data_IF_517068072381
#
_entry.id   IF_517068072381
#
_cell.length_a   1.000
_cell.length_b   1.000
_cell.length_c   1.000
_cell.angle_alpha   90.00
_cell.angle_beta   90.00
_cell.angle_gamma   90.00
#
_symmetry.space_group_name_H-M   'P 1'
#
loop_
_entity.id
_entity.type
_entity.pdbx_description
1 polymer ?
#
# COMPACT_ATOMS: atom_id res chain seq x y z
N UNK A 1 -2.72 21.62 1.86
CA UNK A 1 -3.93 20.75 1.46
C UNK A 1 -4.55 19.30 2.53
N UNK A 2 -5.78 19.78 2.72
CA UNK A 2 -6.85 18.61 3.21
C UNK A 2 -6.61 17.28 2.29
N UNK A 3 -6.82 15.88 2.95
CA UNK A 3 -6.76 14.68 2.51
C UNK A 3 -7.75 14.53 1.54
N UNK A 4 -7.37 13.82 0.36
CA UNK A 4 -8.70 13.36 -0.34
C UNK A 4 -9.89 12.48 0.22
N UNK A 5 -11.15 12.60 -0.14
CA UNK A 5 -12.07 12.11 0.36
C UNK A 5 -12.98 10.98 -0.61
N UNK A 6 -12.22 11.60 -2.09
CA UNK A 6 -12.66 10.58 -3.35
C UNK A 6 -11.20 9.65 -3.90
N UNK A 7 -10.42 9.37 -3.03
CA UNK A 7 -9.76 8.85 -3.78
C UNK A 7 -9.84 7.59 -3.21
N UNK A 8 -9.90 6.50 -3.88
CA UNK A 8 -10.27 5.18 -3.14
C UNK A 8 -9.59 4.51 -1.56
N UNK A 9 -10.59 4.13 -0.61
CA UNK A 9 -9.74 3.73 0.14
C UNK A 9 -8.71 4.40 0.39
N UNK A 10 -8.83 5.76 0.95
CA UNK A 10 -7.78 6.80 1.35
C UNK A 10 -7.83 6.43 2.92
N UNK A 11 -6.36 6.25 2.94
CA UNK A 11 -6.04 6.72 4.30
C UNK A 11 -4.36 7.36 4.39
N UNK A 12 -4.84 8.18 5.31
CA UNK A 12 -3.49 8.71 6.27
C UNK A 12 -2.94 8.02 7.33
N UNK A 13 -1.82 7.50 7.40
CA UNK A 13 -1.23 6.70 8.53
C UNK A 13 -0.51 7.67 9.73
N UNK A 14 0.34 8.45 8.98
CA UNK A 14 1.20 9.48 10.16
C UNK A 14 1.86 10.92 9.00
N UNK A 15 2.46 12.07 9.23
CA UNK A 15 2.65 12.76 8.42
C UNK A 15 3.27 12.65 7.16
N UNK A 16 4.34 11.50 7.06
CA UNK A 16 5.26 11.14 5.92
C UNK A 16 4.65 10.03 5.27
N UNK A 17 3.28 9.37 5.51
CA UNK A 17 2.86 8.09 4.98
C UNK A 17 0.99 8.24 4.92
N UNK A 18 0.81 8.10 3.20
CA UNK A 18 -0.33 7.99 2.82
C UNK A 18 -1.08 6.62 1.91
N UNK A 19 -2.12 5.90 2.01
CA UNK A 19 -2.27 4.92 1.60
C UNK A 19 -3.81 4.60 0.99
N UNK A 20 -3.64 4.43 -0.01
CA UNK A 20 -4.99 4.25 -0.75
C UNK A 20 -5.22 2.51 -1.83
N UNK A 21 -6.15 2.36 -2.19
CA UNK A 21 -6.84 1.80 -3.84
C UNK A 21 -6.21 2.29 -4.70
N UNK A 22 -7.01 2.53 -6.14
CA UNK A 22 -6.56 2.44 -7.34
C UNK A 22 -6.16 4.39 -7.73
N UNK A 23 -5.30 4.84 -8.05
CA UNK A 23 -5.10 6.30 -8.46
C UNK A 23 -5.58 6.64 -9.81
N UNK A 24 -6.13 7.51 -10.26
CA UNK A 24 -6.89 7.86 -11.39
C UNK A 24 -5.54 9.21 -12.04
N UNK A 25 -5.54 9.53 -13.42
CA UNK A 25 -5.24 10.25 -14.11
C UNK A 25 -5.31 11.58 -13.04
N UNK A 26 -6.42 11.89 -12.66
CA UNK A 26 -6.75 12.63 -12.05
C UNK A 26 -5.98 13.55 -10.59
N UNK A 27 -5.53 11.89 -10.03
CA UNK A 27 -4.59 11.95 -8.62
C UNK A 27 -3.07 12.37 -8.54
N UNK A 28 -2.98 11.98 -9.49
CA UNK A 28 -1.50 12.25 -10.01
C UNK A 28 -1.38 13.57 -9.25
N UNK A 29 -1.35 14.86 -10.42
CA UNK A 29 -1.11 15.94 -9.70
C UNK A 29 -1.39 16.37 -8.35
N UNK A 30 -2.93 15.57 -7.81
CA UNK A 30 -3.16 15.92 -6.36
C UNK A 30 -1.93 15.20 -5.29
N UNK A 31 -1.32 14.54 -5.68
CA UNK A 31 -0.41 13.51 -4.93
C UNK A 31 0.72 14.73 -4.71
N UNK A 32 1.70 15.33 -5.88
CA UNK A 32 1.78 16.27 -6.15
C UNK A 32 1.75 17.38 -4.78
N UNK A 33 0.88 17.56 -5.17
CA UNK A 33 -0.06 19.12 -4.52
C UNK A 33 0.35 18.55 -2.82
N UNK A 34 -0.20 17.12 -2.67
CA UNK A 34 0.17 17.07 -1.13
C UNK A 34 1.15 16.98 -0.28
N UNK A 35 2.32 17.00 -1.63
CA UNK A 35 4.05 16.73 -1.30
C UNK A 35 4.19 15.64 -1.09
N UNK A 36 3.87 14.35 -1.70
CA UNK A 36 4.32 13.11 -1.89
C UNK A 36 5.46 13.35 -2.96
N UNK A 37 6.86 12.57 -2.75
CA UNK A 37 8.29 12.62 -3.20
C UNK A 37 7.92 11.09 -4.14
N UNK A 38 7.34 9.94 -3.38
CA UNK A 38 7.77 8.98 -3.52
C UNK A 38 6.09 7.98 -3.47
N UNK A 39 5.82 7.26 -4.96
CA UNK A 39 5.03 6.47 -5.05
C UNK A 39 5.18 4.75 -4.76
N UNK A 40 4.56 3.92 -3.76
CA UNK A 40 4.81 2.44 -4.02
C UNK A 40 3.87 2.26 -4.48
N UNK A 41 3.10 1.21 -5.48
CA UNK A 41 2.88 0.84 -6.27
C UNK A 41 2.62 -1.01 -5.97
N UNK A 42 1.65 -1.50 -5.31
CA UNK A 42 1.78 -2.76 -5.18
C UNK A 42 0.37 -3.78 -5.66
N UNK A 43 -0.12 -3.19 -6.88
CA UNK A 43 -1.22 -3.86 -7.76
C UNK A 43 -0.03 -4.13 -9.06
N UNK A 44 -0.62 -5.33 -9.80
CA UNK A 44 -0.46 -5.61 -11.02
C UNK A 44 -1.03 -4.65 -11.72
N UNK A 45 0.26 -4.13 -12.93
CA UNK A 45 -0.24 -3.16 -13.96
C UNK A 45 -1.38 -3.69 -14.94
N UNK A 46 -1.59 -5.38 -15.04
CA UNK A 46 -2.47 -5.99 -15.75
C UNK A 46 -4.00 -6.01 -15.23
N UNK A 47 -3.94 -5.08 -14.17
CA UNK A 47 -5.55 -4.97 -13.48
C UNK A 47 -5.91 -3.99 -14.65
N UNK A 48 -7.24 -4.23 -14.85
CA UNK A 48 -8.34 -3.38 -15.93
C UNK A 48 -8.19 -2.19 -15.04
N UNK A 49 -8.63 -1.82 -13.96
CA UNK A 49 -8.26 -0.37 -13.33
C UNK A 49 -7.22 -0.30 -12.69
N UNK A 50 -5.77 -0.73 -13.77
CA UNK A 50 -4.50 -0.09 -13.28
C UNK A 50 -4.35 1.51 -14.08
N UNK A 51 -3.65 1.99 -13.52
CA UNK A 51 -3.33 3.62 -14.05
C UNK A 51 -2.66 3.14 -15.36
N UNK A 52 -2.81 2.99 -16.53
CA UNK A 52 -1.71 2.88 -17.45
C UNK A 52 -0.57 4.36 -17.97
N UNK A 53 0.50 3.72 -17.42
CA UNK A 53 1.75 5.04 -17.79
C UNK A 53 1.82 5.46 -16.46
N UNK A 54 1.33 4.87 -15.19
CA UNK A 54 1.19 5.57 -14.11
C UNK A 54 2.75 6.31 -13.91
N UNK A 55 3.86 5.29 -14.35
CA UNK A 55 5.58 5.42 -13.37
C UNK A 55 6.06 6.98 -14.61
N UNK A 56 5.26 7.04 -15.60
CA UNK A 56 5.32 8.31 -16.30
C UNK A 56 5.19 9.37 -16.23
N UNK A 57 3.68 9.45 -15.54
CA UNK A 57 2.90 10.41 -14.96
C UNK A 57 3.59 11.06 -13.96
N UNK A 58 3.17 9.69 -12.71
CA UNK A 58 4.08 10.27 -11.53
C UNK A 58 5.86 10.93 -12.01
N UNK A 59 6.82 10.93 -12.75
CA UNK A 59 7.77 11.37 -13.53
C UNK A 59 7.70 12.32 -13.38
N UNK A 60 6.70 13.03 -14.67
CA UNK A 60 6.09 14.23 -14.95
C UNK A 60 6.06 15.14 -13.88
N UNK A 61 5.51 14.82 -12.59
CA UNK A 61 5.62 15.51 -11.66
C UNK A 61 6.47 15.50 -10.62
N UNK A 62 7.32 15.23 -10.95
CA UNK A 62 8.75 14.87 -9.86
C UNK A 62 9.03 14.65 -8.64
N UNK A 63 7.94 12.93 -8.69
CA UNK A 63 7.71 11.86 -7.77
C UNK A 63 8.05 10.70 -8.63
N UNK A 64 9.00 10.06 -7.35
CA UNK A 64 9.99 8.87 -7.13
C UNK A 64 8.76 7.90 -7.51
N UNK A 65 8.96 6.53 -8.39
CA UNK A 65 8.05 5.84 -8.42
C UNK A 65 8.97 4.03 -8.35
N UNK A 66 7.95 3.21 -7.62
CA UNK A 66 8.77 2.07 -7.29
C UNK A 66 7.52 0.80 -7.66
N UNK A 67 7.60 0.39 -8.28
CA UNK A 67 6.87 -0.77 -8.49
C UNK A 67 7.03 -2.18 -7.84
N UNK A 68 5.98 -2.74 -7.17
CA UNK A 68 6.10 -3.52 -6.59
C UNK A 68 5.00 -4.58 -7.06
N UNK A 69 4.88 -5.38 -8.19
CA UNK A 69 3.82 -6.12 -8.52
C UNK A 69 3.26 -7.47 -7.80
N UNK A 70 2.12 -7.42 -6.82
CA UNK A 70 1.67 -8.47 -5.90
C UNK A 70 1.15 -9.12 -6.19
N UNK A 71 0.73 -10.10 -7.20
CA UNK A 71 -0.14 -11.52 -7.33
C UNK A 71 -1.08 -11.08 -5.89
N UNK A 72 -2.53 -11.01 -6.25
CA UNK A 72 -3.27 -11.46 -4.82
C UNK A 72 -3.30 -12.67 -4.12
N UNK A 73 -3.30 -13.52 -4.92
CA UNK A 73 -3.50 -15.34 -4.82
C UNK A 73 -2.01 -15.87 -4.59
N UNK A 74 -0.61 -14.90 -4.61
CA UNK A 74 0.44 -15.71 -4.27
C UNK A 74 1.23 -13.87 -3.63
N UNK A 75 0.87 -13.22 -1.82
CA UNK A 75 1.98 -12.39 -1.57
C UNK A 75 3.10 -13.39 -1.13
N UNK A 76 4.14 -12.86 -0.95
CA UNK A 76 5.39 -13.34 -0.57
C UNK A 76 6.05 -12.73 0.52
N UNK A 77 7.03 -13.34 0.62
CA UNK A 77 8.52 -12.78 1.23
C UNK A 77 9.39 -11.66 0.71
N UNK A 78 9.85 -12.14 -0.69
CA UNK A 78 10.34 -11.50 -1.36
C UNK A 78 9.81 -9.80 -1.56
N UNK A 79 8.74 -10.01 -1.77
CA UNK A 79 7.60 -8.66 -2.22
C UNK A 79 7.22 -8.03 -1.16
N UNK A 80 7.53 -8.59 0.41
CA UNK A 80 7.29 -8.01 1.85
C UNK A 80 9.20 -7.10 1.99
N UNK A 81 9.89 -7.90 1.94
CA UNK A 81 11.09 -7.14 1.75
C UNK A 81 11.61 -6.17 1.05
N UNK A 82 11.26 -6.29 -0.47
CA UNK A 82 10.76 -5.27 -1.52
C UNK A 82 10.69 -4.11 -0.82
N UNK A 83 9.20 -4.40 -0.32
CA UNK A 83 8.32 -3.53 0.30
C UNK A 83 8.76 -2.36 1.35
N UNK A 84 9.54 -3.00 2.46
CA UNK A 84 10.22 -2.77 3.22
C UNK A 84 11.57 -2.13 2.75
N UNK A 85 12.04 -2.37 1.39
CA UNK A 85 12.87 -1.72 1.26
C UNK A 85 12.69 -0.46 0.66
N UNK A 86 11.40 -0.31 -0.03
CA UNK A 86 11.39 0.99 -0.68
C UNK A 86 10.69 1.95 0.01
N UNK A 87 9.78 1.71 1.36
CA UNK A 87 9.75 2.54 2.51
C UNK A 87 11.19 3.33 2.82
N UNK A 88 12.04 2.25 3.37
CA UNK A 88 12.98 2.61 4.73
C UNK A 88 13.97 3.43 3.38
N UNK A 89 13.69 3.24 2.17
CA UNK A 89 15.21 4.08 1.13
C UNK A 89 14.62 4.66 0.57
N UNK A 90 13.37 4.64 0.02
CA UNK A 90 13.06 5.62 -0.63
C UNK A 90 12.48 6.95 0.05
N UNK A 91 12.38 8.34 -0.91
CA UNK A 91 11.94 9.29 -0.44
C UNK A 91 10.53 9.84 0.20
N UNK A 92 10.57 10.73 1.05
CA UNK A 92 9.29 10.92 1.94
C UNK A 92 9.35 12.09 1.39
N UNK A 93 7.79 12.43 1.60
CA UNK A 93 6.46 11.72 2.19
C UNK A 93 6.15 10.79 0.97
N UNK A 94 6.14 9.58 1.47
CA UNK A 94 5.42 8.33 0.50
C UNK A 94 4.19 8.28 0.46
N UNK A 95 3.51 7.74 -0.91
CA UNK A 95 2.03 7.37 -0.98
C UNK A 95 1.72 5.92 -2.04
N UNK A 96 1.91 4.71 -0.59
CA UNK A 96 1.17 3.31 -0.77
C UNK A 96 0.20 3.04 -1.59
N UNK A 97 -0.16 2.50 -2.81
CA UNK A 97 -1.49 2.21 -3.14
C UNK A 97 -1.20 0.51 -3.81
N UNK A 98 -2.56 0.05 -4.14
CA UNK A 98 -2.85 -0.73 -4.86
C UNK A 98 -4.48 -0.57 -5.94
N UNK A 99 -5.14 -1.63 -6.02
CA UNK A 99 -6.41 -1.23 -6.05
C UNK A 99 -7.98 -1.25 -5.36
N UNK A 100 -7.45 -1.70 -3.69
CA UNK A 100 -8.57 -1.42 -3.37
C UNK A 100 -7.94 -1.19 -1.61
N UNK A 101 -6.38 -0.44 -1.53
CA UNK A 101 -5.88 -0.96 -0.62
C UNK A 101 -6.05 -1.84 0.59
N UNK A 102 -5.97 -3.12 0.06
CA UNK A 102 -5.70 -4.68 1.12
C UNK A 102 -4.62 -4.95 0.90
N UNK A 103 -3.64 -5.00 -0.13
CA UNK A 103 -2.02 -5.39 -0.32
C UNK A 103 -1.63 -4.64 0.85
N UNK A 104 -1.71 -3.34 0.40
CA UNK A 104 -1.44 -2.19 1.37
C UNK A 104 -1.61 -2.09 2.87
N UNK A 105 -2.71 -2.02 3.22
CA UNK A 105 -2.70 -2.34 4.56
C UNK A 105 -2.40 -3.90 5.34
N UNK A 106 -2.79 -4.68 4.56
CA UNK A 106 -2.02 -6.23 5.32
C UNK A 106 -0.35 -6.18 5.11
N UNK A 107 0.17 -5.38 4.38
CA UNK A 107 2.06 -5.10 4.11
C UNK A 107 1.83 -4.38 5.31
N UNK A 108 1.45 -3.00 5.66
CA UNK A 108 1.43 -2.23 6.86
C UNK A 108 1.25 -2.96 8.10
N UNK A 109 0.29 -3.69 8.10
CA UNK A 109 0.42 -4.35 9.44
C UNK A 109 1.29 -5.12 9.58
N UNK A 110 1.75 -5.89 8.51
CA UNK A 110 3.16 -6.52 9.20
C UNK A 110 4.55 -5.86 9.45
N UNK A 111 4.56 -4.78 8.75
CA UNK A 111 5.42 -4.02 8.53
C UNK A 111 5.49 -2.32 10.23
N UNK A 112 4.38 -2.54 10.26
CA UNK A 112 4.28 -1.59 11.39
C UNK A 112 4.33 -3.03 12.69
N UNK A 113 4.09 -4.02 12.50
CA UNK A 113 4.02 -5.07 14.14
C UNK A 113 5.56 -5.41 14.17
N UNK A 114 6.19 -5.88 12.88
CA UNK A 114 7.44 -5.96 12.76
C UNK A 114 9.19 -5.28 12.78
N UNK A 115 8.72 -3.70 12.22
CA UNK A 115 9.58 -3.08 12.11
C UNK A 115 9.09 -1.90 12.75
N UNK A 116 8.51 -1.32 12.76
CA UNK A 116 8.13 -0.31 14.27
C UNK A 116 7.50 -1.11 15.05
N UNK A 117 7.33 -1.61 15.61
CA UNK A 117 7.07 -2.47 17.46
C UNK A 117 6.00 -1.84 17.31
N UNK A 118 4.80 -1.69 17.03
CA UNK A 118 3.57 -1.42 16.89
C UNK A 118 3.13 -2.53 17.99
N UNK A 119 2.28 -2.28 19.10
CA UNK A 119 1.38 -3.46 19.54
C UNK A 119 0.42 -3.81 18.59
N UNK A 120 0.27 -5.31 18.36
CA UNK A 120 -0.31 -6.01 17.46
C UNK A 120 -1.72 -5.41 16.96
N UNK A 121 -2.60 -5.62 18.40
CA UNK A 121 -3.62 -4.97 18.06
C UNK A 121 -3.68 -3.33 17.76
N UNK A 122 -3.30 -2.31 17.74
CA UNK A 122 -2.82 -0.97 16.85
C UNK A 122 -2.56 -1.07 15.57
N UNK A 123 -1.64 -2.07 15.26
CA UNK A 123 -1.43 -2.60 13.85
C UNK A 123 -2.87 -3.01 13.35
N UNK A 124 -3.20 -4.05 13.91
CA UNK A 124 -4.41 -4.53 13.60
C UNK A 124 -5.64 -3.61 13.09
N UNK A 125 -5.86 -3.02 14.27
CA UNK A 125 -7.00 -1.70 14.24
C UNK A 125 -6.77 -0.68 12.81
N UNK A 126 -5.51 0.01 12.78
CA UNK A 126 -4.74 0.41 11.26
C UNK A 126 -5.22 -0.07 9.73
N UNK A 127 -5.11 -1.78 10.09
CA UNK A 127 -5.24 -2.36 8.70
C UNK A 127 -6.88 -2.89 8.46
N UNK A 128 -7.36 -2.85 9.59
CA UNK A 128 -9.36 -3.29 9.65
C UNK A 128 -9.68 -2.41 8.91
N UNK A 129 -9.39 -0.97 9.06
CA UNK A 129 -10.19 0.50 8.50
C UNK A 129 -10.04 -0.23 6.90
N UNK A 130 -9.59 -0.55 6.15
CA UNK A 130 -9.87 -0.66 5.05
C UNK A 130 -9.98 -2.49 4.50
N UNK A 131 -9.14 -3.34 5.60
CA UNK A 131 -9.67 -4.56 5.03
C UNK A 131 -9.20 -5.41 6.23
N UNK A 132 -9.76 -6.89 6.44
CA UNK A 132 -9.51 -8.25 7.41
C UNK A 132 -9.76 -9.08 6.72
N UNK A 133 -8.65 -9.85 6.71
CA UNK A 133 -8.18 -11.50 5.70
C UNK A 133 -9.18 -12.17 6.53
N UNK A 134 -9.64 -11.99 8.25
CA UNK A 134 -10.17 -13.13 9.16
C UNK A 134 -11.40 -12.53 8.97
N UNK A 135 -12.05 -14.02 8.89
CA UNK A 135 -13.80 -13.79 8.73
C UNK A 135 -14.54 -13.88 7.04
N UNK A 136 -13.25 -14.22 6.25
CA UNK A 136 -13.99 -14.83 5.11
C UNK A 136 -13.24 -16.21 4.69
N UNK A 137 -14.61 -16.46 4.32
CA UNK A 137 -14.27 -18.15 3.47
C UNK A 137 -13.64 -18.23 1.90
N UNK A 138 -12.96 -17.12 1.58
CA UNK A 138 -12.49 -17.32 0.29
C UNK A 138 -11.00 -17.52 0.17
N UNK A 139 -10.91 -18.39 -0.74
CA UNK A 139 -9.69 -18.73 -1.05
C UNK A 139 -8.12 -17.62 -0.55
N UNK A 140 -8.36 -16.22 -1.30
CA UNK A 140 -7.59 -15.26 -1.26
C UNK A 140 -7.01 -14.64 0.04
N UNK A 141 -8.78 -14.85 0.92
CA UNK A 141 -8.57 -14.41 2.23
C UNK A 141 -7.57 -15.10 3.20
N UNK A 142 -8.15 -16.76 2.82
CA UNK A 142 -6.69 -17.36 3.86
C UNK A 142 -5.36 -17.47 3.27
N UNK A 143 -5.06 -17.14 1.91
CA UNK A 143 -3.67 -16.88 1.78
C UNK A 143 -2.87 -15.35 2.28
N UNK A 144 -3.95 -14.84 2.26
CA UNK A 144 -3.30 -13.05 3.37
C UNK A 144 -3.30 -13.62 4.23
N UNK A 145 -4.68 -14.35 5.49
CA UNK A 145 -4.56 -14.23 6.85
C UNK A 145 -3.21 -14.90 7.11
N UNK A 146 -2.84 -16.01 6.36
CA UNK A 146 -1.49 -16.96 6.14
C UNK A 146 -0.31 -15.95 6.07
N UNK A 147 -0.34 -15.61 5.27
CA UNK A 147 0.53 -14.11 4.65
C UNK A 147 0.63 -13.29 5.41
N UNK A 148 0.13 -12.67 7.05
CA UNK A 148 0.12 -12.10 7.64
C UNK A 148 0.43 -12.54 9.01
N UNK A 149 0.49 -13.59 9.24
CA UNK A 149 0.59 -14.48 10.74
C UNK A 149 1.88 -14.18 11.26
N UNK A 150 1.67 -14.38 12.34
CA UNK A 150 3.05 -14.05 13.12
C UNK A 150 3.97 -15.56 12.47
N UNK A 151 4.87 -15.16 12.55
CA UNK A 151 5.98 -16.35 12.49
C UNK A 151 6.56 -16.94 13.67
N UNK A 152 6.67 -18.18 13.89
CA UNK A 152 7.66 -18.73 14.53
C UNK A 152 8.89 -18.39 14.49
N UNK A 153 9.74 -18.16 15.51
CA UNK A 153 11.04 -17.16 16.25
C UNK A 153 11.73 -18.58 15.75
#
# INVERSE_FOLDING_TARGET
>A
MSDPDDIRAWQRLDAATTTSGRIEDRDVVRLADLGVRHVVNLALETHPEALAGEGEKLAAQGIAYTHIPVPFDAPGDDHFAAFVAALEQGPTPVHVHCIMNWRVSAFFYRYNRDHRGLPEADARALMERQWSPDGHDSKEARIWAEFIAPRPA
#
